data_IF_082535898643
#
_entry.id   IF_082535898643
#
_cell.length_a   1.000
_cell.length_b   1.000
_cell.length_c   1.000
_cell.angle_alpha   90.00
_cell.angle_beta   90.00
_cell.angle_gamma   90.00
#
_symmetry.space_group_name_H-M   'P 1'
#
loop_
_entity.id
_entity.type
_entity.pdbx_description
1 polymer ?
#
# COMPACT_ATOMS: atom_id res chain seq x y z
N UNK A 1 8.15 8.27 11.66
CA UNK A 1 6.99 7.67 11.98
C UNK A 1 6.14 8.54 10.30
N UNK A 2 5.36 7.86 9.97
CA UNK A 2 4.51 7.97 8.73
C UNK A 2 2.82 7.87 9.13
N UNK A 3 2.11 8.70 8.74
CA UNK A 3 0.62 8.54 8.34
C UNK A 3 0.36 8.22 7.41
N UNK A 4 -0.03 7.25 7.00
CA UNK A 4 -0.52 6.04 5.72
C UNK A 4 -1.85 6.82 5.48
N UNK A 5 -2.54 7.27 4.23
CA UNK A 5 -3.94 7.61 3.97
C UNK A 5 -4.58 6.96 2.71
N UNK A 6 -5.62 6.92 3.03
CA UNK A 6 -6.53 6.00 1.96
C UNK A 6 -5.92 6.55 0.64
N UNK A 7 -5.60 7.52 0.09
CA UNK A 7 -5.31 8.60 -0.95
C UNK A 7 -3.34 7.87 -1.76
N UNK A 8 -2.86 7.17 -0.42
CA UNK A 8 -1.73 7.19 -1.32
C UNK A 8 -0.65 7.10 0.13
N UNK A 9 1.01 6.82 -0.61
CA UNK A 9 2.04 7.23 0.22
C UNK A 9 1.82 8.47 0.25
N UNK A 10 3.05 9.32 1.22
CA UNK A 10 2.73 10.86 1.08
C UNK A 10 3.67 10.89 -0.63
N UNK A 11 3.23 11.49 -1.69
CA UNK A 11 4.27 12.22 -2.67
C UNK A 11 3.94 11.14 -4.14
N UNK A 12 2.69 9.72 -3.73
CA UNK A 12 2.53 8.76 -4.38
C UNK A 12 1.07 8.56 -4.32
N UNK A 13 0.40 8.36 -5.22
CA UNK A 13 -1.24 8.24 -5.73
C UNK A 13 -1.02 6.97 -6.96
N UNK A 14 -2.11 5.96 -7.12
CA UNK A 14 -2.27 5.25 -7.82
C UNK A 14 -2.57 5.91 -9.08
N UNK A 15 -3.21 7.66 -8.91
CA UNK A 15 -3.97 8.03 -10.10
C UNK A 15 -2.22 8.97 -10.93
N UNK A 16 -1.36 8.84 -10.31
CA UNK A 16 0.26 9.03 -10.69
C UNK A 16 0.41 8.13 -11.94
N UNK A 17 1.00 8.86 -12.63
CA UNK A 17 1.30 8.06 -13.95
C UNK A 17 2.69 7.09 -13.36
N UNK A 18 2.96 5.59 -13.92
CA UNK A 18 3.95 4.68 -13.49
C UNK A 18 5.02 5.22 -13.95
N UNK A 19 5.38 5.65 -14.88
CA UNK A 19 6.69 6.72 -15.13
C UNK A 19 7.26 7.41 -13.92
N UNK A 20 6.53 8.25 -13.67
CA UNK A 20 6.65 9.38 -12.63
C UNK A 20 6.90 9.32 -10.89
N UNK A 21 5.83 7.77 -10.77
CA UNK A 21 6.12 7.02 -9.54
C UNK A 21 7.60 6.15 -9.52
N UNK A 22 7.75 5.51 -11.01
CA UNK A 22 8.68 4.34 -10.89
C UNK A 22 10.25 6.04 -11.05
N UNK A 23 10.42 6.75 -11.47
CA UNK A 23 11.42 7.99 -11.27
C UNK A 23 11.80 8.47 -9.69
N UNK A 24 11.10 8.59 -8.99
CA UNK A 24 11.05 8.82 -7.65
C UNK A 24 11.20 7.91 -6.98
N UNK A 25 11.23 6.29 -7.10
CA UNK A 25 11.94 5.19 -6.35
C UNK A 25 13.64 5.68 -6.42
N UNK A 26 13.87 5.12 -5.15
CA UNK A 26 15.41 4.96 -4.93
C UNK A 26 15.70 3.02 -5.02
N UNK A 27 16.88 2.60 -5.93
CA UNK A 27 17.26 1.24 -5.90
C UNK A 27 16.13 0.46 -7.13
N UNK A 28 16.34 1.19 -7.81
CA UNK A 28 14.44 0.58 -8.85
C UNK A 28 15.27 -0.58 -9.63
N UNK A 29 14.51 -1.85 -9.29
CA UNK A 29 14.35 -3.31 -9.62
C UNK A 29 13.22 -3.23 -10.78
N UNK A 30 13.64 -3.69 -11.88
CA UNK A 30 12.58 -4.09 -12.61
C UNK A 30 12.17 -5.07 -13.09
N UNK A 31 10.87 -5.31 -13.32
CA UNK A 31 10.78 -7.08 -13.92
C UNK A 31 9.43 -6.71 -14.64
N UNK A 32 10.21 -7.51 -15.86
CA UNK A 32 8.88 -8.15 -17.19
C UNK A 32 8.11 -8.88 -17.15
N UNK A 33 7.62 -9.38 -16.16
CA UNK A 33 6.87 -10.61 -16.03
C UNK A 33 5.89 -10.86 -16.48
N UNK A 34 4.88 -11.64 -17.57
CA UNK A 34 3.37 -11.94 -17.78
C UNK A 34 3.21 -10.59 -18.39
N UNK A 35 4.16 -10.07 -19.42
CA UNK A 35 3.10 -8.82 -20.20
C UNK A 35 3.01 -7.44 -19.38
N UNK A 36 3.34 -7.33 -18.28
CA UNK A 36 3.49 -6.14 -17.49
C UNK A 36 4.56 -5.89 -16.56
N UNK A 37 4.97 -4.55 -16.51
CA UNK A 37 5.81 -4.23 -15.52
C UNK A 37 6.31 -4.17 -14.47
N UNK A 38 6.63 -4.24 -13.19
CA UNK A 38 6.36 -4.37 -12.02
C UNK A 38 7.89 -3.92 -11.37
N UNK A 39 7.93 -2.75 -10.45
CA UNK A 39 9.04 -2.01 -10.26
C UNK A 39 9.12 -2.51 -8.60
N UNK A 40 10.58 -3.03 -7.95
CA UNK A 40 10.43 -2.67 -6.37
C UNK A 40 11.71 -1.61 -6.39
N UNK A 41 11.25 -0.79 -5.27
CA UNK A 41 12.56 0.32 -5.02
C UNK A 41 12.45 0.97 -3.58
N UNK A 42 12.94 1.94 -3.46
CA UNK A 42 12.72 2.58 -1.58
C UNK A 42 12.54 3.64 -2.04
N UNK A 43 11.98 4.25 -0.53
CA UNK A 43 11.53 5.76 -0.73
C UNK A 43 12.04 6.26 0.81
N UNK A 44 12.24 7.36 1.33
CA UNK A 44 12.61 7.45 2.31
C UNK A 44 11.55 8.72 2.75
N UNK A 45 10.75 8.32 3.69
CA UNK A 45 9.74 9.01 4.57
C UNK A 45 10.21 9.15 5.88
N UNK A 46 9.97 10.40 6.21
CA UNK A 46 10.13 10.62 7.87
C UNK A 46 11.66 9.73 8.84
N UNK A 47 12.51 9.95 7.79
CA UNK A 47 13.85 9.33 8.47
C UNK A 47 13.89 7.76 8.05
N UNK A 48 13.49 7.40 7.77
CA UNK A 48 13.21 6.19 7.58
C UNK A 48 13.15 5.08 6.02
N UNK A 49 13.59 4.45 5.29
CA UNK A 49 13.61 3.79 4.53
C UNK A 49 12.51 2.69 3.66
N UNK A 50 11.89 3.07 2.99
CA UNK A 50 10.48 1.88 3.28
C UNK A 50 10.53 0.93 1.88
N UNK A 51 10.27 -0.04 2.02
CA UNK A 51 10.79 -1.04 0.51
C UNK A 51 8.82 -0.52 -0.58
N UNK A 52 9.10 -0.59 -1.55
CA UNK A 52 8.01 0.11 -2.35
C UNK A 52 7.88 -0.62 -3.21
N UNK A 53 6.83 -1.23 -3.86
CA UNK A 53 6.46 -1.97 -4.63
C UNK A 53 4.96 -1.37 -5.82
N UNK A 54 5.32 -1.32 -6.87
CA UNK A 54 4.42 -0.89 -8.14
C UNK A 54 4.41 -1.51 -9.36
N UNK A 55 2.95 -1.75 -9.34
CA UNK A 55 2.80 -2.89 -10.49
C UNK A 55 1.83 -2.18 -11.71
N UNK A 56 2.38 -2.20 -12.94
CA UNK A 56 1.59 -1.82 -13.91
C UNK A 56 0.85 -2.75 -14.53
N UNK A 57 -0.62 -1.85 -14.79
CA UNK A 57 -2.05 -2.57 -15.37
C UNK A 57 -1.44 -2.93 -16.64
N UNK A 58 -1.55 -4.20 -16.62
CA UNK A 58 -1.31 -4.92 -18.59
C UNK A 58 -2.15 -4.11 -19.46
N UNK A 59 -3.14 -3.71 -19.18
CA UNK A 59 -3.86 -3.27 -20.48
C UNK A 59 -4.33 -1.64 -20.77
N UNK A 60 -4.09 -1.19 -19.22
CA UNK A 60 -4.22 0.58 -19.61
C UNK A 60 -2.95 0.75 -19.03
N UNK A 61 -1.85 0.31 -18.80
CA UNK A 61 -0.29 0.71 -18.96
C UNK A 61 -0.39 2.20 -17.43
N UNK A 62 -1.39 2.35 -17.17
CA UNK A 62 -1.44 3.12 -15.83
C UNK A 62 -0.88 1.71 -14.64
N UNK A 63 -1.04 2.60 -13.63
CA UNK A 63 -0.81 1.94 -11.87
C UNK A 63 -1.51 1.00 -11.50
N UNK A 64 -1.58 -0.91 -11.28
CA UNK A 64 -2.56 -1.28 -11.23
C UNK A 64 -2.26 -1.40 -9.49
N UNK A 65 -1.11 -1.27 -9.13
CA UNK A 65 -1.27 -1.25 -7.45
C UNK A 65 -0.01 -0.62 -7.02
N UNK A 66 0.11 0.29 -6.01
CA UNK A 66 1.41 0.69 -5.05
C UNK A 66 1.34 -0.25 -3.85
N UNK A 67 2.63 -0.71 -3.15
CA UNK A 67 2.30 -0.74 -1.96
C UNK A 67 3.64 -0.29 -1.14
N UNK A 68 3.64 -0.26 0.04
CA UNK A 68 4.52 -0.76 1.14
C UNK A 68 4.76 -1.65 1.43
N UNK A 69 5.74 -1.97 1.81
CA UNK A 69 6.22 -4.11 1.66
C UNK A 69 6.51 -4.10 3.35
N UNK A 70 7.06 -2.89 4.12
CA UNK A 70 7.48 -2.86 5.16
C UNK A 70 7.23 -1.78 5.94
N UNK A 71 6.37 -1.88 7.30
CA UNK A 71 6.16 -0.62 8.16
C UNK A 71 7.56 -0.65 9.43
N UNK A 72 7.06 0.51 10.27
CA UNK A 72 8.25 0.59 10.98
C UNK A 72 7.34 1.42 12.55
N UNK A 73 7.76 1.18 14.00
CA UNK A 73 7.52 1.17 14.77
C UNK A 73 6.77 2.45 14.68
N UNK A 74 5.52 2.72 15.18
CA UNK A 74 4.71 4.39 15.04
C UNK A 74 3.90 4.88 13.74
N UNK A 75 4.13 4.44 12.86
CA UNK A 75 3.51 4.15 11.91
C UNK A 75 1.90 4.00 11.94
N UNK A 76 1.13 4.86 10.77
CA UNK A 76 -0.08 4.61 11.23
C UNK A 76 -1.15 4.84 10.06
N UNK A 77 -2.14 4.50 9.66
CA UNK A 77 -2.86 4.45 8.54
C UNK A 77 -4.54 5.34 9.11
N UNK A 78 -4.66 6.21 8.65
CA UNK A 78 -5.32 7.42 8.76
C UNK A 78 -6.01 7.81 10.34
N UNK A 79 -4.51 7.96 10.93
CA UNK A 79 -4.24 8.10 12.45
C UNK A 79 -3.95 6.65 13.45
N UNK A 80 -4.68 5.82 12.71
CA UNK A 80 -4.78 4.23 13.53
C UNK A 80 -3.67 3.69 13.48
N UNK A 81 -3.12 2.83 14.61
CA UNK A 81 -1.85 2.22 14.49
C UNK A 81 -1.96 1.37 13.84
N UNK A 82 -0.50 0.87 12.86
CA UNK A 82 -0.50 -0.20 12.25
C UNK A 82 -0.11 -1.64 13.04
N UNK A 83 1.17 -1.54 14.12
CA UNK A 83 1.58 -2.18 15.14
C UNK A 83 1.20 -2.72 16.19
N UNK A 84 0.66 -2.12 16.62
CA UNK A 84 0.22 -1.59 18.16
C UNK A 84 -1.36 -2.84 18.37
N UNK A 85 -1.91 -2.95 17.67
CA UNK A 85 -3.29 -3.79 17.74
C UNK A 85 -3.52 -5.47 16.20
N UNK A 86 -4.35 -5.81 17.42
CA UNK A 86 -4.44 -6.81 16.28
C UNK A 86 -4.95 -6.44 15.10
N UNK A 87 -5.16 -7.65 13.71
CA UNK A 87 -5.49 -7.61 12.47
C UNK A 87 -7.63 -6.95 12.83
N UNK A 88 -7.98 -7.99 13.56
CA UNK A 88 -9.56 -7.92 14.37
C UNK A 88 -9.84 -6.57 14.30
N UNK A 89 -9.07 -5.81 15.10
CA UNK A 89 -8.76 -4.85 16.46
C UNK A 89 -9.00 -3.58 14.99
N UNK A 90 -7.79 -3.62 14.25
CA UNK A 90 -7.39 -3.07 13.33
C UNK A 90 -8.95 -2.60 12.34
N UNK A 91 -9.11 -3.64 11.79
CA UNK A 91 -10.37 -3.54 10.53
C UNK A 91 -11.70 -3.17 11.53
N UNK A 92 -11.73 -3.36 12.79
CA UNK A 92 -12.61 -2.59 13.28
C UNK A 92 -12.58 -0.74 13.58
N UNK A 93 -11.34 -0.55 13.39
CA UNK A 93 -11.20 1.04 13.22
C UNK A 93 -11.61 1.68 12.18
N UNK A 94 -11.27 0.63 10.82
CA UNK A 94 -11.48 1.16 9.69
C UNK A 94 -13.08 1.32 9.70
N UNK A 95 -13.13 0.41 9.91
CA UNK A 95 -15.14 0.29 10.08
C UNK A 95 -15.39 1.90 10.51
N UNK A 96 -15.19 2.44 11.48
CA UNK A 96 -15.44 3.68 11.73
C UNK A 96 -15.14 4.68 10.91
N UNK A 97 -14.46 4.94 10.32
CA UNK A 97 -14.12 5.83 9.36
C UNK A 97 -14.28 5.66 7.63
N UNK A 98 -15.01 4.26 7.55
CA UNK A 98 -15.20 4.27 6.11
C UNK A 98 -16.15 2.65 6.10
N UNK A 99 -16.07 2.27 4.79
CA UNK A 99 -16.80 1.11 4.63
C UNK A 99 -16.40 -0.25 5.90
N UNK A 100 -17.29 -1.28 5.83
CA UNK A 100 -16.77 -2.23 6.31
C UNK A 100 -15.29 -3.51 5.53
N UNK A 101 -14.49 -3.58 6.32
CA UNK A 101 -13.71 -4.10 6.00
C UNK A 101 -14.22 -5.60 5.51
N UNK A 102 -13.51 -6.11 4.15
CA UNK A 102 -13.53 -8.04 4.37
C UNK A 102 -12.44 -8.66 4.65
N UNK A 103 -12.34 -9.27 5.70
CA UNK A 103 -10.87 -10.29 6.31
C UNK A 103 -11.23 -11.59 6.02
N UNK A 104 -10.00 -11.64 5.29
CA UNK A 104 -9.31 -13.38 4.72
C UNK A 104 -8.06 -13.69 5.34
N UNK A 105 -7.91 -14.88 5.53
CA UNK A 105 -6.92 -15.17 6.09
C UNK A 105 -5.80 -14.93 6.64
N UNK A 106 -5.61 -13.77 5.55
CA UNK A 106 -4.01 -13.00 5.76
C UNK A 106 -4.05 -11.62 4.60
N UNK A 107 -5.52 -10.87 4.70
CA UNK A 107 -5.66 -9.74 4.31
C UNK A 107 -6.39 -9.06 4.45
N UNK A 108 -6.90 -8.04 4.67
CA UNK A 108 -8.01 -6.96 4.98
C UNK A 108 -8.16 -6.19 4.24
N UNK A 109 -9.47 -6.67 3.48
CA UNK A 109 -9.89 -5.76 1.96
C UNK A 109 -11.06 -4.82 2.75
N UNK A 110 -10.54 -3.18 2.25
CA UNK A 110 -11.35 -2.66 2.43
C UNK A 110 -11.77 -1.85 1.49
N UNK A 111 -12.97 -2.13 0.79
CA UNK A 111 -13.14 -2.23 -0.61
C UNK A 111 -13.61 -0.95 -1.50
N UNK A 112 -14.29 -0.06 -0.59
CA UNK A 112 -14.81 1.39 -1.12
C UNK A 112 -13.76 2.05 -1.55
N UNK A 113 -12.26 1.95 -0.29
CA UNK A 113 -11.72 2.89 -0.97
C UNK A 113 -10.51 2.23 -1.69
N UNK A 114 -10.41 0.97 -1.79
CA UNK A 114 -9.55 0.45 -2.65
C UNK A 114 -8.10 0.00 -2.58
N UNK A 115 -7.95 0.04 -0.97
CA UNK A 115 -6.84 -0.50 0.29
C UNK A 115 -6.77 -1.64 1.02
N UNK A 116 -5.72 -2.26 0.69
CA UNK A 116 -5.46 -3.54 1.38
C UNK A 116 -4.45 -3.76 2.30
N UNK A 117 -4.73 -4.95 3.34
CA UNK A 117 -3.26 -4.98 3.94
C UNK A 117 -3.15 -6.43 4.28
N UNK A 118 -2.12 -6.47 4.21
CA UNK A 118 -1.38 -7.89 4.46
C UNK A 118 -1.30 -8.17 5.54
N UNK A 119 -1.37 -9.24 6.50
CA UNK A 119 -1.01 -9.58 7.92
C UNK A 119 -0.28 -10.41 8.24
N UNK A 120 0.41 -10.52 8.95
CA UNK A 120 1.59 -11.44 9.29
C UNK A 120 1.77 -11.29 10.90
N UNK A 121 1.38 -12.40 11.77
CA UNK A 121 1.57 -12.38 12.96
C UNK A 121 0.45 -11.42 13.94
N UNK A 122 -0.74 -11.70 12.89
CA UNK A 122 -1.80 -10.86 13.44
C UNK A 122 -2.14 -9.64 13.37
N UNK A 123 -0.97 -8.69 13.04
CA UNK A 123 -0.62 -7.37 12.77
C UNK A 123 -0.21 -6.94 11.34
N UNK A 124 -1.28 -5.88 10.60
CA UNK A 124 -0.62 -5.39 9.38
C UNK A 124 0.48 -4.81 9.10
N UNK A 125 0.99 -5.22 8.07
CA UNK A 125 2.13 -5.23 7.71
C UNK A 125 2.93 -4.88 6.47
N UNK A 126 1.88 -5.08 5.34
CA UNK A 126 2.07 -4.07 4.11
C UNK A 126 0.76 -4.10 3.87
N UNK A 127 0.84 -2.35 3.28
CA UNK A 127 -0.18 -1.60 2.80
C UNK A 127 -0.25 -1.45 1.24
N UNK A 128 -1.54 -2.07 0.65
CA UNK A 128 -1.38 -2.05 -0.97
C UNK A 128 -2.39 -1.01 -1.06
N UNK A 129 -2.68 0.15 -2.33
CA UNK A 129 -3.40 1.10 -3.28
C UNK A 129 -3.38 0.42 -4.31
N UNK A 130 -5.25 0.06 -4.70
CA UNK A 130 -5.19 -0.23 -5.82
C UNK A 130 -5.70 1.00 -7.16
N UNK A 131 -5.76 0.60 -8.15
CA UNK A 131 -6.05 1.49 -9.40
C UNK A 131 -7.45 1.56 -9.55
N UNK A 132 -8.40 2.58 -10.11
CA UNK A 132 -9.54 2.92 -10.19
C UNK A 132 -9.89 1.72 -11.50
N UNK A 133 -8.74 1.61 -12.28
CA UNK A 133 -9.70 0.71 -12.95
C UNK A 133 -9.43 -0.94 -13.33
N UNK A 134 -9.43 -1.21 -12.29
CA UNK A 134 -9.52 -2.79 -12.43
C UNK A 134 -10.79 -3.48 -12.02
#
# INVERSE_FOLDING_TARGET
MVDFTKFGIPGFSVVDSFADVKQRLDDVRERNDFGFESVRGALELGGNRYPIGVDQNEVTHGIECVEVRGLFEGDTFEGIALGEMSAQEFAGELAKIGSTPIMEDYTIWWPDERVSFYVYEDVPSTICWWGKDL
#
